data_IF_765157994573
#
_entry.id   IF_765157994573
#
_cell.length_a   1.000
_cell.length_b   1.000
_cell.length_c   1.000
_cell.angle_alpha   90.00
_cell.angle_beta   90.00
_cell.angle_gamma   90.00
#
_symmetry.space_group_name_H-M   'P 1'
#
loop_
_entity.id
_entity.type
_entity.pdbx_description
1 polymer ?
#
# COMPACT_ATOMS: atom_id res chain seq x y z
N UNK A 1 7.83 -32.57 -6.55
CA UNK A 1 6.05 -32.78 -6.66
C UNK A 1 5.92 -31.70 -6.06
N UNK A 2 6.52 -32.06 -4.28
CA UNK A 2 5.46 -30.85 -3.64
C UNK A 2 6.04 -29.46 -3.69
N UNK A 3 7.34 -29.24 -3.85
CA UNK A 3 7.96 -28.13 -4.05
C UNK A 3 7.64 -27.09 -4.83
N UNK A 4 6.94 -28.04 -6.13
CA UNK A 4 6.65 -27.03 -7.43
C UNK A 4 4.57 -26.68 -7.06
N UNK A 5 4.24 -27.35 -6.29
CA UNK A 5 2.58 -26.66 -5.76
C UNK A 5 2.97 -26.24 -4.36
N UNK A 6 4.01 -26.25 -3.59
CA UNK A 6 3.77 -24.91 -2.61
C UNK A 6 4.72 -23.93 -3.29
N UNK A 7 5.46 -23.59 -4.55
CA UNK A 7 5.69 -22.66 -5.40
C UNK A 7 4.45 -21.88 -5.89
N UNK A 8 3.32 -22.50 -6.31
CA UNK A 8 2.22 -21.95 -7.05
C UNK A 8 1.24 -21.28 -5.81
N UNK A 9 1.08 -22.42 -4.78
CA UNK A 9 0.58 -22.07 -3.61
C UNK A 9 0.70 -20.45 -2.86
N UNK A 10 2.13 -20.73 -2.80
CA UNK A 10 3.16 -19.42 -2.33
C UNK A 10 2.79 -18.31 -2.81
N UNK A 11 3.15 -18.05 -4.68
CA UNK A 11 2.43 -17.05 -5.92
C UNK A 11 1.20 -16.83 -4.91
N UNK A 12 0.39 -17.30 -4.86
CA UNK A 12 -1.21 -17.27 -4.64
C UNK A 12 -1.28 -16.21 -3.12
N UNK A 13 -0.52 -16.78 -2.13
CA UNK A 13 -0.77 -15.86 -1.18
C UNK A 13 0.28 -14.65 -0.88
N UNK A 14 0.96 -14.34 -2.23
CA UNK A 14 1.31 -12.78 -2.82
C UNK A 14 0.60 -12.03 -3.05
N UNK A 15 -0.32 -12.17 -3.50
CA UNK A 15 -1.84 -11.42 -3.73
C UNK A 15 -2.78 -11.16 -2.55
N UNK A 16 -2.87 -9.68 -2.54
CA UNK A 16 -3.94 -9.44 -1.64
C UNK A 16 -5.28 -8.44 -2.03
N UNK A 17 -6.90 -9.16 -1.60
CA UNK A 17 -7.87 -8.68 -2.49
C UNK A 17 -7.96 -6.91 -1.44
N UNK A 18 -7.77 -5.93 -1.53
CA UNK A 18 -7.63 -4.84 -0.98
C UNK A 18 -9.21 -3.49 -1.85
N UNK A 19 -10.71 -4.13 -1.00
CA UNK A 19 -11.55 -3.63 -1.75
C UNK A 19 -11.81 -4.16 -3.50
N UNK A 20 -11.91 -2.97 -4.27
CA UNK A 20 -11.90 -3.58 -5.55
C UNK A 20 -10.74 -3.35 -6.57
N UNK A 21 -9.46 -3.62 -6.02
CA UNK A 21 -8.00 -3.92 -6.19
C UNK A 21 -7.41 -5.11 -5.82
N UNK A 22 -6.31 -5.63 -6.29
CA UNK A 22 -6.07 -6.64 -6.43
C UNK A 22 -4.52 -6.34 -6.10
N UNK A 23 -3.43 -5.91 -4.95
CA UNK A 23 -2.65 -6.00 -4.47
C UNK A 23 -1.32 -7.08 -4.78
N UNK A 24 -0.58 -7.27 -6.24
CA UNK A 24 0.29 -7.98 -5.88
C UNK A 24 1.74 -7.63 -5.23
N UNK A 25 2.19 -8.49 -4.22
CA UNK A 25 3.25 -8.28 -3.33
C UNK A 25 4.88 -8.73 -4.19
N UNK A 26 5.25 -9.60 -4.89
CA UNK A 26 5.68 -9.85 -5.80
C UNK A 26 6.12 -8.84 -6.77
N UNK A 27 5.38 -8.26 -7.53
CA UNK A 27 5.42 -7.02 -8.67
C UNK A 27 6.05 -6.07 -8.18
N UNK A 28 4.69 -5.78 -7.03
CA UNK A 28 4.44 -4.49 -6.05
C UNK A 28 3.31 -3.52 -7.20
N UNK A 29 2.40 -4.66 -7.71
CA UNK A 29 1.79 -3.51 -8.49
C UNK A 29 0.00 -3.97 -7.81
N UNK A 30 -0.73 -2.32 -8.03
CA UNK A 30 -2.29 -2.46 -7.92
C UNK A 30 -2.84 -2.60 -8.92
N UNK A 31 -3.83 -3.71 -9.44
CA UNK A 31 -4.75 -4.27 -10.24
C UNK A 31 -6.12 -3.93 -10.03
N UNK A 32 -6.43 -3.31 -11.16
CA UNK A 32 -7.99 -3.82 -11.34
C UNK A 32 -8.61 -3.56 -12.78
N UNK A 33 -8.96 -4.82 -12.84
CA UNK A 33 -9.29 -5.48 -14.73
C UNK A 33 -8.10 -5.05 -15.31
N UNK A 34 -7.75 -4.23 -17.05
CA UNK A 34 -6.57 -4.74 -17.54
C UNK A 34 -5.71 -3.36 -16.96
N UNK A 35 -5.75 -2.88 -16.22
CA UNK A 35 -4.99 -1.50 -15.50
C UNK A 35 -4.37 -1.76 -14.08
N UNK A 36 -2.84 -0.92 -14.54
CA UNK A 36 -1.76 -1.67 -13.78
C UNK A 36 -1.16 -0.56 -12.96
N UNK A 37 -0.99 -0.22 -11.37
CA UNK A 37 -0.05 1.04 -11.14
C UNK A 37 1.22 0.20 -10.60
N UNK A 38 2.01 0.82 -11.18
CA UNK A 38 3.42 0.27 -10.08
C UNK A 38 3.43 1.13 -9.23
N UNK A 39 4.33 0.46 -8.13
CA UNK A 39 4.22 1.28 -6.59
C UNK A 39 5.70 0.92 -6.29
N UNK A 40 6.44 2.31 -5.70
CA UNK A 40 7.28 1.71 -5.17
C UNK A 40 7.76 0.51 -3.52
N UNK A 41 8.59 0.44 -2.97
CA UNK A 41 8.30 -0.56 -1.76
C UNK A 41 7.46 0.27 -0.68
N UNK A 42 7.94 1.53 -0.54
CA UNK A 42 7.32 2.35 0.06
C UNK A 42 5.51 2.61 0.62
N UNK A 43 5.42 2.63 -1.04
CA UNK A 43 3.90 3.12 -1.17
C UNK A 43 3.26 1.92 -1.00
N UNK A 44 3.86 0.91 -1.52
CA UNK A 44 3.44 -0.72 -1.58
C UNK A 44 3.03 -1.23 0.34
N UNK A 45 4.16 -0.77 1.21
CA UNK A 45 4.29 -0.95 2.43
C UNK A 45 3.10 0.15 3.31
N UNK A 46 2.95 1.28 2.69
CA UNK A 46 2.06 2.01 3.08
C UNK A 46 0.59 1.58 2.97
N UNK A 47 0.29 0.90 2.11
CA UNK A 47 -1.20 0.43 1.85
C UNK A 47 -1.68 -0.55 1.91
N UNK A 48 -0.50 -1.35 2.32
CA UNK A 48 -0.17 -2.62 3.53
C UNK A 48 -0.59 -2.34 4.72
N UNK A 49 -0.08 -1.40 5.27
CA UNK A 49 -0.30 -1.13 6.92
C UNK A 49 -1.71 -0.33 6.81
N UNK A 50 -1.84 0.15 6.14
CA UNK A 50 -3.66 0.83 6.05
C UNK A 50 -4.39 0.11 6.03
N UNK A 51 -4.28 -0.59 5.20
CA UNK A 51 -5.06 -1.97 4.70
C UNK A 51 -5.50 -3.08 5.89
N UNK A 52 -4.17 -2.99 6.91
CA UNK A 52 -4.20 -3.95 7.83
C UNK A 52 -4.72 -3.22 9.07
N UNK A 53 -4.39 -2.20 9.36
CA UNK A 53 -4.96 -0.92 10.65
C UNK A 53 -6.56 -0.74 10.64
N UNK A 54 -6.94 -0.96 11.93
CA UNK A 54 -7.91 -1.31 12.19
C UNK A 54 -8.89 0.40 12.24
N UNK A 55 -7.50 1.01 12.58
CA UNK A 55 -7.82 2.61 12.87
C UNK A 55 -7.27 3.75 12.00
N UNK A 56 -8.06 4.61 12.20
CA UNK A 56 -6.94 5.61 10.72
C UNK A 56 -5.76 5.73 11.60
N UNK A 57 -3.91 5.62 10.89
CA UNK A 57 -2.91 5.86 10.89
C UNK A 57 -2.33 7.05 10.73
N UNK A 58 -1.94 7.82 11.96
CA UNK A 58 -1.34 8.98 11.71
C UNK A 58 0.09 8.59 11.06
N UNK A 59 0.65 9.78 10.64
CA UNK A 59 1.70 10.16 10.26
C UNK A 59 3.16 9.60 10.96
N UNK A 60 3.08 9.42 12.15
CA UNK A 60 4.07 8.89 13.44
C UNK A 60 4.21 7.56 12.82
N UNK A 61 2.98 6.82 13.19
CA UNK A 61 2.94 5.00 13.56
C UNK A 61 2.89 5.08 11.81
N UNK A 62 2.57 6.02 10.82
CA UNK A 62 3.22 5.51 9.36
C UNK A 62 4.51 5.30 9.06
N UNK A 63 5.42 6.62 10.02
CA UNK A 63 6.65 6.37 9.86
C UNK A 63 7.14 5.28 10.48
N UNK A 64 6.87 5.02 11.77
CA UNK A 64 7.73 3.33 12.35
C UNK A 64 7.56 2.68 11.74
N UNK A 65 6.05 2.45 11.14
CA UNK A 65 5.56 1.03 10.58
C UNK A 65 6.52 0.82 9.41
N UNK A 66 6.89 1.71 8.39
CA UNK A 66 7.09 1.57 7.18
C UNK A 66 8.52 1.68 7.07
N UNK A 67 9.40 3.01 7.75
CA UNK A 67 10.73 3.60 7.93
C UNK A 67 11.44 2.96 8.48
N UNK A 68 10.69 2.51 9.95
CA UNK A 68 11.61 1.65 10.92
C UNK A 68 11.15 2.77 11.93
N UNK A 69 11.55 2.14 13.22
CA UNK A 69 11.25 2.75 15.37
C UNK A 69 12.77 3.96 14.59
N UNK A 70 13.55 3.92 14.24
CA UNK A 70 14.87 4.76 14.42
C UNK A 70 14.95 5.71 13.19
N UNK A 71 13.82 5.42 12.26
CA UNK A 71 14.13 6.58 11.15
C UNK A 71 14.25 7.73 11.60
N UNK A 72 15.24 8.72 11.38
CA UNK A 72 15.06 10.45 11.56
C UNK A 72 14.24 10.85 10.52
N UNK A 73 13.59 10.31 9.65
CA UNK A 73 12.77 10.99 8.39
C UNK A 73 11.46 12.34 8.99
N UNK A 74 11.88 12.92 8.30
CA UNK A 74 10.64 14.34 8.85
C UNK A 74 9.48 14.02 8.89
N UNK A 75 8.60 14.10 9.34
CA UNK A 75 7.60 13.62 9.30
C UNK A 75 6.46 14.35 7.47
N UNK A 76 7.01 15.42 7.15
CA UNK A 76 6.82 16.22 5.74
C UNK A 76 7.04 15.21 4.76
N UNK A 77 7.64 13.92 4.73
CA UNK A 77 8.38 13.29 3.85
C UNK A 77 7.77 12.13 3.74
N UNK A 78 6.95 11.70 4.93
CA UNK A 78 5.73 10.67 4.75
C UNK A 78 4.16 11.44 4.26
N UNK A 79 4.20 12.71 4.60
CA UNK A 79 3.22 12.85 3.58
C UNK A 79 3.23 13.25 2.39
N UNK A 80 4.25 13.59 2.01
CA UNK A 80 5.23 13.91 0.64
C UNK A 80 4.25 12.36 -0.25
N UNK A 81 4.95 11.37 0.72
CA UNK A 81 4.93 9.64 -0.05
C UNK A 81 3.11 9.83 0.05
N UNK A 82 2.83 9.44 0.61
CA UNK A 82 1.23 9.58 0.06
C UNK A 82 0.34 10.73 -0.73
N UNK A 83 1.09 11.62 -0.63
CA UNK A 83 0.50 12.63 -1.89
C UNK A 83 0.35 12.17 -3.20
N UNK A 84 2.08 11.68 -3.40
CA UNK A 84 2.21 11.56 -4.81
C UNK A 84 2.05 10.05 -5.06
N UNK A 85 1.29 8.95 -4.05
CA UNK A 85 0.87 7.58 -4.30
C UNK A 85 -0.76 8.09 -4.42
N UNK A 86 -1.28 9.17 -3.93
CA UNK A 86 -2.71 9.73 -3.76
C UNK A 86 -2.97 10.03 -5.28
N UNK A 87 -2.08 10.89 -6.26
CA UNK A 87 -1.92 11.63 -7.05
C UNK A 87 -1.55 10.08 -8.01
N UNK A 88 -1.02 8.98 -8.09
CA UNK A 88 -0.72 7.94 -8.84
C UNK A 88 -2.03 7.26 -8.82
N UNK A 89 -2.67 7.21 -8.26
CA UNK A 89 -4.28 6.58 -7.99
C UNK A 89 -4.98 7.10 -8.83
N UNK A 90 -5.22 8.30 -8.45
CA UNK A 90 -6.17 9.74 -9.45
C UNK A 90 -5.27 9.19 -10.69
N UNK A 91 -4.32 9.72 -11.22
CA UNK A 91 -4.49 9.65 -12.49
C UNK A 91 -4.09 8.00 -12.99
N UNK A 92 -4.10 7.25 -12.98
CA UNK A 92 -4.09 5.68 -13.06
C UNK A 92 -5.39 5.47 -13.02
N UNK A 93 -6.46 5.22 -11.92
CA UNK A 93 -7.25 4.66 -11.59
C UNK A 93 -8.76 5.43 -11.49
N UNK A 94 -8.73 6.87 -11.73
CA UNK A 94 -9.56 7.96 -12.05
C UNK A 94 -9.80 7.85 -10.10
N UNK A 95 -9.16 7.64 -8.90
CA UNK A 95 -9.80 7.22 -8.05
C UNK A 95 -9.16 7.89 -6.67
N UNK A 96 -9.67 9.07 -6.01
CA UNK A 96 -9.46 9.46 -5.57
C UNK A 96 -9.82 9.75 -4.15
N UNK A 97 -10.37 8.11 -3.86
CA UNK A 97 -11.03 8.00 -2.23
C UNK A 97 -10.82 6.46 -1.91
N UNK A 98 -9.43 5.90 -2.50
CA UNK A 98 -8.69 4.89 -1.76
C UNK A 98 -7.99 5.04 -0.54
N UNK A 99 -7.46 5.91 -0.55
CA UNK A 99 -6.93 6.13 0.76
C UNK A 99 -7.68 7.48 1.32
N UNK A 100 -8.53 7.82 2.46
CA UNK A 100 -8.75 8.53 2.69
C UNK A 100 -8.16 9.33 3.73
N UNK A 101 -8.68 10.18 3.99
CA UNK A 101 -7.81 11.37 4.74
C UNK A 101 -8.62 11.54 5.89
N UNK A 102 -8.53 11.30 7.27
CA UNK A 102 -9.29 11.46 8.37
C UNK A 102 -8.44 12.07 8.80
N UNK A 103 -9.59 13.03 10.08
CA UNK A 103 -9.19 13.46 11.14
C UNK A 103 -7.28 13.45 12.15
N UNK A 104 -7.69 11.83 12.13
CA UNK A 104 -6.05 11.47 13.10
C UNK A 104 -5.48 10.98 12.31
N UNK A 105 -5.48 10.73 10.97
CA UNK A 105 -4.66 10.16 9.99
C UNK A 105 -5.34 9.50 8.44
N UNK A 106 -4.63 8.83 7.82
CA UNK A 106 -4.98 8.22 6.67
C UNK A 106 -5.58 6.65 6.98
N UNK A 107 -6.34 6.56 5.86
CA UNK A 107 -7.05 4.97 6.57
C UNK A 107 -7.51 4.31 4.98
N UNK A 108 -7.26 3.29 4.73
CA UNK A 108 -7.92 2.46 3.52
C UNK A 108 -9.54 1.68 3.76
#
# INVERSE_FOLDING_TARGET
MNKKFDKLHFSEKSKIEIGKYLLDLNSRELIIRDRVLKLTEKETNIIIYLFKSKNAAGIEQLQSHVWGHHSKLETHTVETHIYRLRKKLLKTFNDNEFIISKKDGYHI
#
